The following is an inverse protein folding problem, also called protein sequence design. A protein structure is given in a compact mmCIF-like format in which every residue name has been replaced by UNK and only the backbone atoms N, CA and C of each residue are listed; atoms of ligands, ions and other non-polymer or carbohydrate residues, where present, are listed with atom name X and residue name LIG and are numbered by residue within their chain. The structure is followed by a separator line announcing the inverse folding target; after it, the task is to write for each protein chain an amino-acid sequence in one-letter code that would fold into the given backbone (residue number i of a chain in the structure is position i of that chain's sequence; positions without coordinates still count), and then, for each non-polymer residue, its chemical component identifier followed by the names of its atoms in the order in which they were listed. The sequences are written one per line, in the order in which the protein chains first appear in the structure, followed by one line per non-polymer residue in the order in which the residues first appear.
data_IF_103275149746
#
_entry.id   IF_103275149746
#
_cell.length_a   1.000
_cell.length_b   1.000
_cell.length_c   1.000
_cell.angle_alpha   90.00
_cell.angle_beta   90.00
_cell.angle_gamma   90.00
#
_symmetry.space_group_name_H-M   'P 1'
#
loop_
_entity.id
_entity.type
_entity.pdbx_description
1 polymer ?
#
# COMPACT_ATOMS: atom_id res chain seq x y z
N UNK A 1 46.73 32.20 -51.02
CA UNK A 1 46.50 32.48 -49.84
C UNK A 1 45.32 31.86 -49.30
N UNK A 2 45.60 30.63 -48.47
CA UNK A 2 44.40 29.35 -48.30
C UNK A 2 43.42 30.21 -46.77
N UNK A 3 42.52 30.07 -46.92
CA UNK A 3 41.69 30.27 -45.49
C UNK A 3 40.91 29.18 -45.36
N UNK A 4 40.94 28.26 -44.55
CA UNK A 4 40.78 27.44 -43.62
C UNK A 4 39.64 27.60 -42.69
N UNK A 5 38.02 27.49 -43.65
CA UNK A 5 37.56 27.34 -42.34
C UNK A 5 37.59 25.96 -41.00
N UNK A 6 38.27 27.43 -40.15
CA UNK A 6 38.16 25.85 -38.81
C UNK A 6 36.32 25.17 -38.21
N UNK A 7 36.09 24.46 -38.36
CA UNK A 7 34.68 23.95 -37.62
C UNK A 7 34.93 24.26 -36.07
N UNK A 8 34.21 24.63 -35.22
CA UNK A 8 34.06 24.13 -33.98
C UNK A 8 32.83 22.44 -33.60
N UNK A 9 33.55 21.51 -33.09
CA UNK A 9 32.75 20.97 -32.48
C UNK A 9 33.46 20.32 -31.79
N UNK A 10 33.95 20.53 -30.48
CA UNK A 10 34.42 19.84 -29.12
C UNK A 10 33.31 19.09 -28.46
N UNK A 11 33.21 17.76 -28.99
CA UNK A 11 32.27 17.15 -28.28
C UNK A 11 33.26 16.13 -28.07
N UNK A 12 33.23 15.66 -26.62
CA UNK A 12 33.52 14.51 -26.31
C UNK A 12 33.01 13.05 -26.35
N UNK A 13 33.84 12.66 -26.93
CA UNK A 13 33.55 10.99 -27.55
C UNK A 13 33.32 10.30 -25.83
N UNK A 14 32.68 9.79 -25.41
CA UNK A 14 32.44 9.10 -24.62
C UNK A 14 32.49 7.86 -25.42
N UNK A 15 33.83 7.28 -24.84
CA UNK A 15 33.94 5.63 -25.05
C UNK A 15 32.76 5.03 -24.56
N UNK A 16 31.66 4.64 -25.26
CA UNK A 16 30.56 3.92 -24.40
C UNK A 16 30.93 2.40 -24.63
N UNK A 17 31.79 1.83 -25.10
CA UNK A 17 32.36 0.16 -25.22
C UNK A 17 33.28 0.46 -23.81
N UNK A 18 34.05 1.41 -23.54
CA UNK A 18 34.72 1.47 -22.04
C UNK A 18 34.13 1.59 -21.32
N UNK A 19 32.96 2.19 -21.68
CA UNK A 19 31.70 2.31 -20.17
C UNK A 19 31.22 0.82 -19.79
N UNK A 20 30.71 0.49 -20.94
CA UNK A 20 29.75 -0.91 -20.53
C UNK A 20 30.83 -1.45 -20.53
N UNK A 21 32.09 -2.05 -20.55
CA UNK A 21 33.20 -2.91 -20.37
C UNK A 21 33.60 -2.76 -18.66
N UNK A 22 33.45 -1.54 -18.08
CA UNK A 22 33.81 -0.97 -16.83
C UNK A 22 32.35 -1.23 -16.35
N UNK A 23 31.25 -1.46 -16.65
CA UNK A 23 29.84 -1.26 -15.84
C UNK A 23 30.05 -3.30 -15.93
N UNK A 24 30.47 -4.31 -16.59
CA UNK A 24 30.38 -5.69 -16.93
C UNK A 24 31.12 -6.16 -15.17
N UNK A 25 32.83 -5.77 -15.90
CA UNK A 25 33.61 -6.26 -14.74
C UNK A 25 33.10 -5.70 -12.97
N UNK A 26 32.48 -4.70 -12.95
CA UNK A 26 31.66 -4.04 -12.15
C UNK A 26 30.39 -5.27 -11.55
N UNK A 27 29.77 -5.65 -12.28
CA UNK A 27 28.54 -6.70 -11.85
C UNK A 27 29.23 -7.65 -12.07
N UNK A 28 30.06 -8.22 -12.70
CA UNK A 28 30.94 -9.64 -12.43
C UNK A 28 31.46 -9.59 -11.26
N UNK A 29 32.03 -8.42 -11.32
CA UNK A 29 32.84 -8.48 -9.27
C UNK A 29 31.96 -8.75 -8.08
N UNK A 30 30.70 -7.93 -8.24
CA UNK A 30 29.49 -8.07 -7.14
C UNK A 30 29.13 -9.45 -7.26
N UNK A 31 28.76 -10.18 -8.09
CA UNK A 31 28.13 -11.20 -8.41
C UNK A 31 28.35 -12.58 -8.42
N UNK A 32 30.00 -12.67 -8.84
CA UNK A 32 30.88 -13.67 -8.25
C UNK A 32 31.78 -13.87 -7.18
N UNK A 33 31.92 -12.52 -6.61
CA UNK A 33 32.51 -12.47 -5.74
C UNK A 33 31.78 -12.74 -4.36
N UNK A 34 31.31 -13.74 -3.98
CA UNK A 34 30.01 -13.70 -3.19
C UNK A 34 30.17 -12.64 -1.41
N UNK A 35 31.14 -11.74 -1.91
CA UNK A 35 31.04 -10.30 -1.09
C UNK A 35 29.30 -9.94 -1.59
N UNK A 36 28.48 -10.00 -0.74
CA UNK A 36 27.35 -9.26 -0.77
C UNK A 36 27.90 -7.96 -0.36
N UNK A 37 27.63 -6.84 -0.76
CA UNK A 37 28.00 -5.28 -0.31
C UNK A 37 27.77 -5.64 0.93
N UNK A 38 27.80 -6.02 1.93
CA UNK A 38 27.59 -5.87 3.14
C UNK A 38 26.86 -4.43 3.19
N UNK A 39 25.70 -3.91 3.17
CA UNK A 39 24.65 -2.85 3.66
C UNK A 39 25.43 -2.52 5.36
N UNK A 40 26.14 -1.38 5.22
CA UNK A 40 26.73 -1.27 6.72
C UNK A 40 25.82 -1.48 7.78
N UNK A 41 26.38 -2.46 8.45
CA UNK A 41 26.25 -2.69 9.46
C UNK A 41 25.59 -1.89 10.36
N UNK A 42 24.51 -1.39 10.17
CA UNK A 42 23.86 0.19 10.81
C UNK A 42 23.52 -0.80 12.37
N UNK A 43 24.97 -1.04 13.20
CA UNK A 43 24.56 -1.32 14.14
C UNK A 43 22.52 -1.13 14.59
N UNK A 44 22.36 -2.71 15.01
CA UNK A 44 20.69 -2.90 15.83
C UNK A 44 20.90 -1.98 16.72
N UNK A 45 20.84 -0.59 16.39
CA UNK A 45 19.85 -0.19 18.02
C UNK A 45 18.51 -1.04 17.87
N UNK A 46 18.54 -1.56 19.07
CA UNK A 46 17.74 -2.66 19.33
C UNK A 46 16.51 -1.33 19.56
N UNK A 47 15.42 -1.74 19.19
CA UNK A 47 14.31 -1.03 19.14
C UNK A 47 13.84 -1.01 20.60
N UNK A 48 14.31 -0.02 20.83
CA UNK A 48 13.70 0.28 22.68
C UNK A 48 12.48 -0.86 23.06
N UNK A 49 12.07 -1.24 23.76
CA UNK A 49 11.23 -2.08 24.20
C UNK A 49 9.98 -1.58 24.34
N UNK A 50 9.50 -1.04 23.21
CA UNK A 50 8.24 0.13 23.05
C UNK A 50 7.05 -0.68 22.67
N UNK A 51 6.98 -2.30 23.51
CA UNK A 51 5.34 -3.18 22.73
C UNK A 51 3.99 -2.65 22.96
N UNK A 52 4.24 -1.75 24.31
CA UNK A 52 2.87 -0.96 24.07
C UNK A 52 3.01 0.39 24.04
N UNK A 53 4.01 1.26 23.07
CA UNK A 53 3.68 2.50 22.75
C UNK A 53 2.53 3.14 22.30
N UNK A 54 0.91 2.45 22.51
CA UNK A 54 0.03 2.91 21.59
C UNK A 54 -0.72 3.98 22.22
N UNK A 55 -0.47 5.11 22.25
CA UNK A 55 -1.01 6.58 22.86
C UNK A 55 -2.30 6.71 21.82
N UNK A 56 -2.93 6.35 20.91
CA UNK A 56 -4.32 7.00 20.43
C UNK A 56 -4.26 6.04 19.63
N UNK A 57 -5.67 5.85 19.14
CA UNK A 57 -5.95 5.07 17.29
C UNK A 57 -5.30 5.36 16.66
N UNK A 58 -4.68 4.16 15.81
CA UNK A 58 -4.59 4.12 14.51
C UNK A 58 -5.13 4.59 13.24
N UNK A 59 -4.48 5.74 12.53
CA UNK A 59 -5.45 6.35 11.71
C UNK A 59 -4.05 6.06 10.14
N UNK A 60 -4.83 6.01 9.26
CA UNK A 60 -3.85 5.90 7.82
C UNK A 60 -2.82 6.67 7.65
N UNK A 61 -1.86 5.98 7.20
CA UNK A 61 -0.71 7.08 7.13
C UNK A 61 -0.86 7.81 6.21
N UNK A 62 -1.57 8.08 5.28
CA UNK A 62 -1.61 8.73 3.90
C UNK A 62 -3.02 8.75 3.28
N UNK A 63 -3.63 9.49 2.68
CA UNK A 63 -4.72 9.40 1.88
C UNK A 63 -4.31 8.22 0.68
N UNK A 64 -5.32 7.36 0.16
CA UNK A 64 -5.16 6.70 -0.86
C UNK A 64 -6.95 6.34 -1.69
N UNK A 65 -6.75 6.21 -2.62
CA UNK A 65 -7.84 6.03 -3.62
C UNK A 65 -8.84 4.85 -3.04
N UNK A 66 -9.89 4.85 -2.87
CA UNK A 66 -10.89 3.65 -2.47
C UNK A 66 -10.68 3.43 -0.75
N UNK A 67 -10.01 4.48 -0.35
CA UNK A 67 -9.69 4.45 0.84
C UNK A 67 -11.12 3.74 1.63
N UNK A 68 -10.95 2.32 2.45
CA UNK A 68 -12.64 2.04 2.77
C UNK A 68 -12.82 3.06 4.38
N UNK A 69 -12.26 4.12 5.24
CA UNK A 69 -12.43 4.90 6.40
C UNK A 69 -14.10 5.51 6.06
N UNK A 70 -14.72 5.27 5.65
CA UNK A 70 -16.19 6.14 5.06
C UNK A 70 -16.96 4.90 5.61
N UNK A 71 -16.70 3.57 4.93
CA UNK A 71 -17.05 2.47 4.52
C UNK A 71 -16.83 1.44 6.24
N UNK A 72 -16.16 2.03 6.70
CA UNK A 72 -15.64 1.01 8.06
C UNK A 72 -17.08 0.92 8.55
N UNK A 73 -17.63 2.15 8.99
CA UNK A 73 -18.85 2.09 10.09
C UNK A 73 -19.77 0.70 9.53
N UNK A 74 -19.93 0.86 8.10
CA UNK A 74 -21.18 0.34 7.60
C UNK A 74 -20.47 -1.58 7.12
N UNK A 75 -19.39 -1.71 7.28
CA UNK A 75 -18.89 -3.12 7.38
C UNK A 75 -18.87 -4.03 8.64
N UNK A 76 -19.11 -3.09 10.01
CA UNK A 76 -18.77 -3.86 11.36
C UNK A 76 -19.94 -5.19 11.77
N UNK A 77 -21.32 -4.24 10.90
CA UNK A 77 -21.87 -5.70 11.12
C UNK A 77 -22.18 -6.97 10.52
N UNK A 78 -20.81 -7.01 9.91
CA UNK A 78 -20.49 -8.21 8.70
C UNK A 78 -19.41 -8.40 8.88
N UNK A 79 -18.65 -8.02 9.91
CA UNK A 79 -17.52 -8.38 10.54
C UNK A 79 -17.35 -9.83 11.04
N UNK A 80 -16.29 -10.97 11.09
CA UNK A 80 -16.47 -12.16 12.09
C UNK A 80 -16.24 -11.71 13.60
N UNK A 81 -17.06 -12.60 14.45
CA UNK A 81 -16.73 -12.51 16.02
C UNK A 81 -15.48 -12.68 16.04
N UNK A 82 -14.33 -11.50 16.30
CA UNK A 82 -13.05 -11.41 16.63
C UNK A 82 -12.68 -12.22 18.07
N UNK A 83 -13.84 -13.19 18.30
CA UNK A 83 -13.05 -13.73 19.85
C UNK A 83 -12.50 -15.59 19.58
N UNK A 84 -13.09 -15.43 18.06
CA UNK A 84 -12.89 -17.03 17.20
C UNK A 84 -11.95 -16.90 16.23
N UNK A 85 -11.35 -15.08 15.89
CA UNK A 85 -10.48 -14.78 15.01
C UNK A 85 -8.89 -14.57 15.79
N UNK A 86 -7.56 -15.01 14.94
CA UNK A 86 -6.47 -15.08 15.82
C UNK A 86 -5.37 -14.36 14.38
N UNK A 87 -5.75 -14.40 13.48
CA UNK A 87 -4.94 -13.80 12.29
C UNK A 87 -5.55 -12.80 11.62
N UNK A 88 -5.40 -11.44 10.91
CA UNK A 88 -5.46 -11.01 10.26
C UNK A 88 -5.00 -10.79 8.75
N UNK A 89 -5.47 -11.10 7.50
CA UNK A 89 -4.60 -10.74 6.52
C UNK A 89 -5.45 -9.65 5.59
N UNK A 90 -4.70 -8.67 4.65
CA UNK A 90 -4.96 -7.92 3.75
C UNK A 90 -3.87 -7.57 2.61
N UNK A 91 -4.62 -8.54 1.55
CA UNK A 91 -3.84 -8.56 0.51
C UNK A 91 -3.22 -7.77 -0.26
N UNK A 92 -4.70 -6.32 -0.61
CA UNK A 92 -4.60 -5.37 -1.07
C UNK A 92 -4.61 -4.48 -0.09
N UNK A 93 -3.32 -3.65 0.32
CA UNK A 93 -2.76 -3.08 1.73
C UNK A 93 -3.97 -1.72 1.32
N UNK A 94 -3.10 -0.84 -0.07
CA UNK A 94 -3.61 0.38 -0.07
C UNK A 94 -3.00 1.52 1.14
N UNK A 95 -4.00 1.68 1.53
CA UNK A 95 -3.44 2.53 3.01
C UNK A 95 -4.09 1.68 4.54
N UNK A 96 -4.39 1.04 4.24
CA UNK A 96 -4.47 -0.26 6.09
C UNK A 96 -5.81 0.54 6.55
N UNK A 97 -7.04 1.14 5.65
CA UNK A 97 -7.66 1.11 6.08
C UNK A 97 -8.78 0.46 7.37
N UNK A 98 -8.63 -0.68 6.83
CA UNK A 98 -9.98 -2.10 7.57
C UNK A 98 -8.03 -2.20 8.78
N UNK A 99 -7.35 -2.57 8.24
CA UNK A 99 -6.14 -2.66 9.40
C UNK A 99 -5.96 -1.69 10.76
N UNK A 100 -6.19 -0.41 10.34
CA UNK A 100 -6.45 0.12 11.42
C UNK A 100 -7.81 0.08 12.24
N UNK A 101 -8.76 -0.16 11.59
CA UNK A 101 -10.13 -0.55 12.34
C UNK A 101 -9.70 -1.83 13.30
N UNK A 102 -9.06 -3.19 12.61
CA UNK A 102 -9.38 -4.66 13.42
C UNK A 102 -8.02 -4.02 14.18
N UNK A 103 -7.05 -3.19 13.95
CA UNK A 103 -6.13 -3.27 15.01
C UNK A 103 -6.43 -2.23 16.44
N UNK A 104 -6.96 -1.24 16.12
CA UNK A 104 -7.83 -0.62 17.20
C UNK A 104 -8.50 -1.04 17.81
N UNK A 105 -9.89 -1.52 17.64
CA UNK A 105 -11.16 -2.35 17.77
C UNK A 105 -10.23 -4.18 18.72
N UNK A 106 -9.85 -4.41 18.00
CA UNK A 106 -9.14 -6.28 18.15
C UNK A 106 -8.06 -6.29 18.32
N UNK A 107 -6.82 -5.65 18.21
CA UNK A 107 -5.50 -6.33 18.54
C UNK A 107 -5.30 -7.13 19.55
N UNK A 108 -6.06 -7.32 21.07
CA UNK A 108 -5.85 -8.30 21.70
C UNK A 108 -6.48 -9.45 21.51
N UNK A 109 -6.97 -10.16 20.35
CA UNK A 109 -7.43 -11.50 20.03
C UNK A 109 -6.59 -11.59 18.79
N UNK A 110 -5.70 -11.19 18.36
CA UNK A 110 -5.24 -11.17 17.00
C UNK A 110 -3.57 -11.12 17.88
N UNK A 111 -3.02 -12.34 16.84
CA UNK A 111 -1.56 -12.97 17.24
C UNK A 111 -0.66 -12.19 16.03
N UNK A 112 -1.00 -12.32 15.13
CA UNK A 112 -0.09 -11.23 13.32
C UNK A 112 -1.34 -10.75 12.88
N UNK A 113 -0.70 -10.37 12.14
CA UNK A 113 -1.33 -9.64 11.29
C UNK A 113 -0.44 -9.54 9.84
N UNK A 114 -0.90 -9.96 8.27
CA UNK A 114 -0.28 -10.55 7.17
C UNK A 114 -0.72 -9.32 6.01
N UNK A 115 0.40 -8.72 5.95
CA UNK A 115 -0.09 -7.11 5.16
C UNK A 115 0.81 -7.50 3.93
N UNK A 116 0.09 -6.76 2.41
CA UNK A 116 0.40 -7.44 1.63
C UNK A 116 -0.06 -6.46 0.35
N UNK A 117 0.86 -5.62 -0.45
CA UNK A 117 0.79 -5.01 -1.80
C UNK A 117 1.57 -5.48 -2.87
N UNK A 118 1.17 -4.80 -3.77
CA UNK A 118 2.11 -5.15 -5.19
C UNK A 118 2.99 -4.01 -4.95
N UNK A 119 2.52 -2.47 -4.41
CA UNK A 119 3.46 -1.46 -4.86
C UNK A 119 4.33 -1.35 -3.66
N UNK A 120 5.77 -1.62 -4.13
CA UNK A 120 7.09 -1.99 -3.14
C UNK A 120 7.17 -0.62 -3.06
N UNK A 121 6.82 0.64 -3.10
CA UNK A 121 7.47 1.72 -2.42
C UNK A 121 6.09 1.99 -0.76
N UNK A 122 4.73 1.42 -1.30
CA UNK A 122 4.18 1.38 -0.05
C UNK A 122 4.63 0.00 1.11
N UNK A 123 5.06 -0.98 0.52
CA UNK A 123 5.62 -1.68 1.75
C UNK A 123 7.00 -1.37 1.89
N UNK A 124 7.81 -1.14 1.22
CA UNK A 124 9.30 -0.33 1.80
C UNK A 124 8.62 0.79 3.23
N UNK A 125 7.73 1.75 2.45
CA UNK A 125 7.46 2.68 3.67
C UNK A 125 7.27 1.92 5.13
N UNK A 126 6.29 1.09 5.28
CA UNK A 126 5.65 0.18 6.41
C UNK A 126 7.14 -0.57 6.80
N UNK A 127 7.89 -1.17 5.90
CA UNK A 127 8.91 -2.04 6.66
C UNK A 127 10.05 -1.17 7.40
N UNK A 128 10.48 0.39 6.87
CA UNK A 128 10.71 1.44 7.03
C UNK A 128 10.76 2.05 8.59
N UNK A 129 9.42 1.98 8.36
CA UNK A 129 8.57 2.96 9.99
C UNK A 129 8.85 1.81 11.02
N UNK A 130 8.51 0.46 10.65
CA UNK A 130 8.72 -0.78 11.41
C UNK A 130 10.11 -1.18 11.85
N UNK A 131 10.85 -1.31 10.87
CA UNK A 131 12.69 -1.16 11.26
C UNK A 131 13.53 -0.23 12.12
N UNK A 132 13.32 1.12 11.33
CA UNK A 132 13.79 2.63 11.90
C UNK A 132 13.25 4.05 11.93
N UNK A 133 12.08 3.54 12.96
CA UNK A 133 10.86 4.42 12.99
C UNK A 133 11.77 5.93 13.27
N UNK A 134 12.72 6.27 14.38
CA UNK A 134 13.56 7.02 14.61
C UNK A 134 14.30 7.97 13.28
N UNK A 135 15.06 7.30 12.82
CA UNK A 135 15.48 7.60 11.26
C UNK A 135 14.59 8.10 10.43
N UNK A 136 13.49 7.44 10.58
CA UNK A 136 12.23 8.13 9.31
C UNK A 136 11.59 9.28 9.79
N UNK A 137 11.91 9.45 10.90
CA UNK A 137 11.25 10.59 11.64
C UNK A 137 11.96 11.85 11.47
N UNK A 138 13.53 11.51 12.17
CA UNK A 138 14.32 12.40 10.91
C UNK A 138 14.57 13.20 10.29
N UNK A 139 14.93 12.01 9.26
CA UNK A 139 14.72 12.59 7.71
C UNK A 139 13.10 13.10 6.95
N UNK A 140 12.12 12.65 7.75
CA UNK A 140 10.76 13.36 7.56
C UNK A 140 10.94 15.12 8.10
N UNK A 141 11.41 15.21 9.07
CA UNK A 141 11.84 16.67 10.02
C UNK A 141 13.26 17.27 9.08
N UNK A 142 13.78 16.76 8.33
CA UNK A 142 14.92 17.89 7.80
C UNK A 142 14.04 18.25 6.25
N UNK A 143 13.18 16.92 5.89
CA UNK A 143 12.53 17.58 4.52
C UNK A 143 11.31 18.58 4.98
N UNK A 144 10.91 18.82 6.02
CA UNK A 144 9.89 19.62 6.29
C UNK A 144 10.64 21.20 6.69
N UNK A 145 11.78 20.99 7.15
CA UNK A 145 12.62 22.18 7.79
C UNK A 145 12.95 22.57 6.34
N UNK A 146 13.50 21.82 5.04
CA UNK A 146 13.73 22.46 3.79
C UNK A 146 12.94 22.84 3.48
N UNK A 147 11.36 22.80 3.55
CA UNK A 147 10.25 23.38 3.18
C UNK A 147 10.28 24.16 4.05
N UNK A 148 10.83 25.77 4.25
CA UNK A 148 10.74 26.78 4.94
C UNK A 148 9.98 28.07 3.93
N UNK A 149 8.96 27.43 2.96
CA UNK A 149 8.08 28.31 2.32
C UNK A 149 6.64 28.27 2.93
N UNK A 150 6.33 29.44 3.08
CA UNK A 150 5.17 29.82 4.46
C UNK A 150 3.73 30.04 3.23
N UNK A 151 4.13 30.53 1.73
CA UNK A 151 3.40 30.42 0.73
C UNK A 151 2.31 28.93 0.14
N UNK A 152 1.65 28.96 -0.69
CA UNK A 152 0.92 27.80 -1.33
C UNK A 152 1.90 27.86 -2.49
N UNK A 153 2.35 28.70 -3.03
CA UNK A 153 3.22 28.63 -4.42
C UNK A 153 4.39 27.92 -4.20
N UNK A 154 5.13 28.55 -3.13
CA UNK A 154 6.26 28.36 -2.14
C UNK A 154 6.54 26.83 -2.13
N UNK A 155 5.24 26.55 -1.76
CA UNK A 155 5.55 24.73 -0.86
C UNK A 155 5.07 23.81 -2.45
N UNK A 156 4.04 24.14 -3.24
CA UNK A 156 4.61 23.84 -4.66
C UNK A 156 5.35 23.70 -5.20
N UNK A 157 6.08 24.50 -5.47
CA UNK A 157 7.59 24.60 -6.03
C UNK A 157 8.44 23.42 -5.24
N UNK A 158 8.39 23.58 -4.05
CA UNK A 158 8.75 22.80 -2.99
C UNK A 158 9.19 21.31 -3.71
N UNK A 159 7.41 20.76 -3.38
CA UNK A 159 7.08 19.62 -3.92
C UNK A 159 7.29 19.24 -5.11
N UNK A 160 7.16 19.66 -6.34
CA UNK A 160 7.65 19.14 -7.43
C UNK A 160 9.34 19.17 -7.17
N UNK A 161 10.39 20.24 -6.65
CA UNK A 161 11.52 19.76 -7.02
C UNK A 161 12.04 18.28 -5.90
N UNK A 162 11.28 18.42 -4.81
CA UNK A 162 11.92 17.20 -4.37
C UNK A 162 11.14 15.89 -5.05
N UNK A 163 10.08 15.84 -5.80
CA UNK A 163 8.89 14.74 -6.80
C UNK A 163 10.36 14.13 -7.72
N UNK A 164 11.24 15.52 -7.99
CA UNK A 164 12.37 15.41 -9.61
C UNK A 164 13.61 14.41 -8.52
N UNK A 165 14.18 15.20 -7.61
CA UNK A 165 15.11 14.78 -6.57
C UNK A 165 14.95 12.93 -6.46
N UNK A 166 13.60 12.85 -6.13
CA UNK A 166 13.28 11.62 -5.64
C UNK A 166 13.44 10.31 -7.07
N UNK A 167 12.66 11.07 -8.08
CA UNK A 167 12.71 10.58 -9.32
C UNK A 167 14.25 10.16 -9.78
N UNK A 168 15.15 10.73 -9.27
CA UNK A 168 16.48 11.35 -9.57
C UNK A 168 17.32 10.49 -8.88
N UNK A 169 17.08 9.62 -7.40
CA UNK A 169 17.58 8.61 -7.13
C UNK A 169 18.03 7.46 -8.03
N UNK A 170 19.32 7.09 -7.66
CA UNK A 170 19.66 5.48 -8.12
C UNK A 170 18.96 4.40 -7.76
N UNK A 171 18.74 3.55 -8.44
CA UNK A 171 18.00 1.86 -8.15
C UNK A 171 18.12 1.57 -6.63
N UNK A 172 17.33 1.27 -6.24
CA UNK A 172 17.83 1.06 -4.29
C UNK A 172 17.92 2.06 -3.68
N UNK A 173 17.98 3.10 -3.96
CA UNK A 173 18.14 3.84 -2.89
C UNK A 173 17.37 4.89 -2.60
N UNK A 174 15.78 4.67 -3.38
CA UNK A 174 14.53 4.89 -2.83
C UNK A 174 13.78 4.34 -1.51
N UNK A 175 14.50 2.62 -1.51
CA UNK A 175 14.00 2.23 -0.23
C UNK A 175 14.89 2.51 0.75
N UNK A 176 16.17 3.66 0.29
CA UNK A 176 16.56 4.05 1.81
C UNK A 176 15.56 4.59 2.55
N UNK A 177 16.02 4.98 4.18
CA UNK A 177 15.48 5.70 5.23
C UNK A 177 14.94 7.07 4.55
N UNK A 178 15.70 8.07 4.42
CA UNK A 178 15.81 9.30 3.21
C UNK A 178 14.76 8.95 2.18
N UNK A 179 15.08 8.26 0.83
CA UNK A 179 13.83 7.94 -0.08
C UNK A 179 12.48 7.78 0.15
N UNK A 180 12.24 6.62 1.22
CA UNK A 180 11.01 6.63 1.78
C UNK A 180 10.90 7.63 2.80
N UNK A 181 11.59 8.04 3.41
CA UNK A 181 10.94 9.99 4.36
C UNK A 181 10.45 10.90 2.74
N UNK A 182 11.39 10.35 1.60
CA UNK A 182 10.94 11.44 0.42
C UNK A 182 9.47 10.93 -0.18
N UNK A 183 9.69 9.96 -0.41
CA UNK A 183 8.26 9.27 -0.98
C UNK A 183 6.91 10.03 -0.02
N UNK A 184 7.17 9.43 1.46
CA UNK A 184 6.37 9.58 2.38
C UNK A 184 5.49 11.09 2.54
N UNK A 185 6.63 12.02 2.15
CA UNK A 185 6.41 13.69 2.27
C UNK A 185 4.95 13.97 1.06
N UNK A 186 6.22 13.58 -0.08
CA UNK A 186 5.31 13.24 -1.47
C UNK A 186 3.93 12.90 -1.63
N UNK A 187 3.51 11.44 -0.86
CA UNK A 187 2.05 11.04 -0.32
C UNK A 187 1.56 11.68 0.12
N UNK A 188 1.61 12.66 1.47
CA UNK A 188 0.67 13.23 2.22
C UNK A 188 0.96 14.72 1.50
N UNK A 189 1.56 14.92 0.70
CA UNK A 189 1.17 15.99 -0.22
C UNK A 189 0.40 16.04 -1.72
N UNK A 190 -0.36 15.11 -2.41
CA UNK A 190 -0.25 14.38 -3.20
C UNK A 190 -2.06 14.67 -3.23
N UNK A 191 -2.46 15.29 -4.97
CA UNK A 191 -3.62 15.39 -5.15
C UNK A 191 -4.88 14.23 -4.59
N UNK A 192 -5.36 14.42 -3.71
CA UNK A 192 -6.39 13.79 -3.67
C UNK A 192 -6.16 12.05 -2.80
N UNK A 193 -5.23 11.70 -2.46
CA UNK A 193 -4.55 10.56 -2.57
C UNK A 193 -4.66 9.57 -3.91
N UNK A 194 -4.85 10.79 -5.11
CA UNK A 194 -5.06 9.98 -6.60
C UNK A 194 -3.04 9.71 -6.91
N UNK A 195 -2.97 8.31 -6.47
CA UNK A 195 -1.61 7.69 -6.82
C UNK A 195 -1.27 7.53 -8.57
N UNK A 196 -0.14 8.01 -8.73
CA UNK A 196 -0.07 7.33 -10.52
C UNK A 196 1.37 7.20 -9.99
N UNK A 197 1.60 6.70 -11.06
CA UNK A 197 3.35 6.72 -11.61
C UNK A 197 4.07 6.80 -12.91
N UNK A 198 4.72 6.91 -13.09
CA UNK A 198 5.73 7.51 -14.41
C UNK A 198 7.20 6.49 -14.28
N UNK A 199 7.40 5.63 -15.20
CA UNK A 199 8.60 4.67 -14.80
C UNK A 199 8.89 4.14 -13.79
N UNK A 200 7.92 3.17 -12.91
CA UNK A 200 7.58 2.97 -11.91
C UNK A 200 8.31 3.98 -10.54
N UNK A 201 8.07 4.97 -10.19
CA UNK A 201 8.08 6.14 -9.25
C UNK A 201 6.73 7.51 -9.73
N UNK A 202 6.40 7.52 -8.31
CA UNK A 202 5.18 8.52 -8.39
C UNK A 202 5.28 9.65 -9.19
N UNK A 203 4.25 10.34 -9.37
CA UNK A 203 4.15 11.52 -10.66
C UNK A 203 3.00 12.03 -10.57
N UNK A 204 2.16 11.76 -9.34
CA UNK A 204 0.97 13.01 -8.98
C UNK A 204 0.97 14.38 -8.51
N UNK A 205 -0.03 15.09 -8.95
CA UNK A 205 -0.02 16.56 -8.54
C UNK A 205 0.04 16.85 -7.38
N UNK A 206 0.20 18.12 -7.02
CA UNK A 206 0.62 18.68 -6.01
C UNK A 206 -0.76 19.13 -5.27
N UNK A 207 -0.91 18.88 -4.00
CA UNK A 207 -2.26 19.68 -3.33
C UNK A 207 -2.15 20.06 -1.60
N UNK A 208 -2.62 20.96 -1.24
CA UNK A 208 -1.91 21.40 -0.23
C UNK A 208 -2.81 20.63 0.62
N UNK A 209 -2.10 19.75 1.55
CA UNK A 209 -2.79 19.57 2.76
C UNK A 209 -2.77 19.95 4.04
N UNK A 210 -3.69 20.12 5.07
CA UNK A 210 -4.08 20.95 6.19
C UNK A 210 -3.20 21.05 7.20
N UNK A 211 -2.74 19.55 7.35
CA UNK A 211 -1.66 19.29 8.76
C UNK A 211 -0.41 18.90 8.34
N UNK A 212 0.28 19.10 9.32
CA UNK A 212 1.42 18.61 9.41
C UNK A 212 1.59 17.02 10.01
N UNK A 213 2.59 16.70 9.76
CA UNK A 213 2.74 15.16 9.83
C UNK A 213 2.59 14.79 11.45
N UNK A 214 1.78 14.00 11.72
CA UNK A 214 1.78 13.41 12.78
C UNK A 214 2.31 12.22 13.31
N UNK A 215 3.34 12.63 13.69
CA UNK A 215 4.74 12.20 14.37
C UNK A 215 4.10 10.81 15.16
N UNK A 216 3.16 11.22 15.57
CA UNK A 216 2.44 10.14 17.21
C UNK A 216 2.47 9.08 16.67
N UNK A 217 1.53 9.01 15.26
CA UNK A 217 0.69 8.10 14.93
C UNK A 217 1.81 7.22 13.91
N UNK A 218 2.75 7.90 13.49
CA UNK A 218 4.12 7.30 12.81
C UNK A 218 4.55 6.67 13.82
N UNK A 219 4.81 6.78 15.07
CA UNK A 219 5.11 5.68 16.50
C UNK A 219 4.44 4.50 16.94
N UNK A 220 2.96 5.26 16.90
CA UNK A 220 1.64 4.27 16.97
C UNK A 220 1.59 2.64 15.66
N UNK A 221 2.38 3.52 14.77
CA UNK A 221 2.24 2.57 13.59
C UNK A 221 3.39 1.44 13.40
N UNK A 222 4.71 1.79 14.18
CA UNK A 222 5.67 1.43 13.81
C UNK A 222 5.61 -0.14 15.37
N UNK A 223 4.62 0.44 15.99
CA UNK A 223 4.58 -0.14 17.28
C UNK A 223 3.50 -1.57 16.48
N UNK A 224 2.84 -1.21 15.95
CA UNK A 224 1.52 -1.33 15.53
C UNK A 224 2.27 -3.31 14.59
N UNK A 225 3.44 -2.26 13.69
CA UNK A 225 3.83 -3.15 12.76
C UNK A 225 4.76 -4.42 13.00
N UNK A 226 5.55 -3.96 14.66
CA UNK A 226 5.82 -5.81 15.16
C UNK A 226 5.30 -6.70 15.36
N UNK A 227 4.10 -6.52 14.94
CA UNK A 227 3.18 -7.59 14.87
C UNK A 227 2.72 -7.98 13.84
N UNK A 228 3.15 -7.75 12.32
CA UNK A 228 2.45 -7.78 11.10
C UNK A 228 4.11 -8.44 10.35
N UNK A 229 3.31 -8.89 10.04
CA UNK A 229 4.17 -9.90 8.38
C UNK A 229 3.78 -8.96 7.14
N UNK A 230 4.95 -8.46 6.81
CA UNK A 230 4.92 -7.75 5.49
C UNK A 230 5.18 -8.19 4.51
N UNK A 231 4.65 -8.26 3.29
CA UNK A 231 4.93 -8.90 2.02
C UNK A 231 4.98 -7.96 0.65
N UNK A 232 5.44 -8.00 -0.49
CA UNK A 232 5.12 -7.51 -1.45
C UNK A 232 5.36 -8.17 -2.90
N UNK A 233 3.98 -8.46 -3.42
CA UNK A 233 3.66 -8.90 -4.72
C UNK A 233 2.72 -9.54 -4.69
N UNK A 234 2.09 -10.70 -5.13
CA UNK A 234 0.62 -11.23 -5.24
C UNK A 234 -0.13 -11.10 -4.32
N UNK A 235 -1.76 -11.14 -4.48
CA UNK A 235 -2.28 -11.35 -3.74
C UNK A 235 -2.35 -12.73 -3.02
N UNK A 236 -1.84 -13.95 -4.19
CA UNK A 236 -2.27 -15.09 -4.08
C UNK A 236 -1.14 -15.62 -3.02
N UNK A 237 0.36 -15.15 -2.97
CA UNK A 237 1.05 -15.56 -2.10
C UNK A 237 1.08 -14.97 -0.63
N UNK A 238 0.07 -14.18 -0.03
CA UNK A 238 -0.12 -13.93 1.19
C UNK A 238 -0.72 -15.44 2.44
N UNK A 239 0.16 -15.32 3.03
CA UNK A 239 -0.15 -16.06 4.19
C UNK A 239 -1.65 -16.43 4.74
N UNK A 240 -2.60 -16.88 4.51
CA UNK A 240 -4.03 -17.34 5.20
C UNK A 240 -4.05 -18.96 6.08
N UNK A 241 -3.74 -18.19 7.17
CA UNK A 241 -3.83 -19.41 8.28
C UNK A 241 -5.11 -20.08 8.90
N UNK A 242 -5.35 -20.39 9.32
CA UNK A 242 -6.70 -21.05 10.30
C UNK A 242 -7.46 -20.35 10.89
N UNK A 243 -8.49 -19.64 11.32
CA UNK A 243 -8.90 -18.66 11.90
C UNK A 243 -8.66 -17.13 11.63
N UNK A 244 -8.10 -17.03 10.59
CA UNK A 244 -8.18 -15.40 9.67
C UNK A 244 -9.25 -14.86 9.39
N UNK A 245 -9.10 -13.36 9.74
CA UNK A 245 -9.96 -12.64 9.07
C UNK A 245 -9.49 -12.16 8.08
N UNK A 246 -9.91 -12.40 6.40
CA UNK A 246 -9.22 -12.02 5.04
C UNK A 246 -9.90 -10.87 4.92
N UNK A 247 -9.64 -9.98 4.79
CA UNK A 247 -10.16 -8.65 3.73
C UNK A 247 -9.10 -8.61 2.65
N UNK A 248 -10.58 -7.89 1.38
CA UNK A 248 -9.83 -7.98 0.27
C UNK A 248 -10.14 -6.71 -0.47
N UNK A 249 -9.32 -5.84 -0.50
CA UNK A 249 -10.11 -4.69 -1.23
C UNK A 249 -9.20 -4.28 -2.72
N UNK A 250 -9.50 -5.16 -4.06
CA UNK A 250 -8.59 -4.98 -4.85
C UNK A 250 -9.10 -3.69 -5.89
N UNK A 251 -8.26 -3.51 -6.98
CA UNK A 251 -8.75 -2.15 -7.65
C UNK A 251 -9.87 -2.63 -8.23
N UNK A 252 -11.10 -1.86 -8.47
CA UNK A 252 -12.18 -1.78 -9.15
C UNK A 252 -12.25 -1.85 -10.26
N UNK A 253 -13.21 -2.67 -10.77
CA UNK A 253 -13.12 -3.21 -12.21
C UNK A 253 -13.57 -1.71 -12.86
N UNK A 254 -14.40 -0.96 -12.29
CA UNK A 254 -14.21 0.15 -13.31
C UNK A 254 -13.27 1.71 -13.24
N UNK A 255 -12.02 1.21 -12.71
CA UNK A 255 -11.04 1.86 -11.83
C UNK A 255 -10.40 2.14 -13.38
N UNK A 256 -10.71 2.98 -14.38
CA UNK A 256 -9.47 2.96 -15.23
C UNK A 256 -8.20 4.52 -14.87
N UNK A 257 -8.25 4.63 -13.83
CA UNK A 257 -7.14 5.92 -13.31
C UNK A 257 -6.25 5.28 -12.34
N UNK A 258 -5.96 4.46 -11.65
CA UNK A 258 -5.31 3.87 -10.50
C UNK A 258 -4.52 2.95 -11.00
N UNK A 259 -4.52 1.93 -11.94
CA UNK A 259 -3.60 0.84 -12.15
C UNK A 259 -3.39 0.96 -13.38
N UNK A 260 -2.43 0.39 -13.59
CA UNK A 260 -2.17 0.08 -15.03
C UNK A 260 -2.64 -0.97 -15.30
N UNK A 261 -3.84 -0.73 -16.07
CA UNK A 261 -4.58 -1.89 -16.79
C UNK A 261 -4.51 -3.24 -16.91
N UNK A 262 -4.24 -3.77 -15.45
CA UNK A 262 -3.99 -5.63 -15.77
C UNK A 262 -4.64 -5.93 -14.11
N UNK A 263 -5.89 -5.75 -13.67
CA UNK A 263 -7.03 -6.18 -12.87
C UNK A 263 -8.24 -6.26 -13.66
N UNK A 264 -8.25 -7.32 -14.76
CA UNK A 264 -9.33 -7.04 -15.55
C UNK A 264 -10.32 -8.37 -15.19
N UNK A 265 -11.39 -8.54 -15.51
CA UNK A 265 -12.77 -9.26 -15.51
C UNK A 265 -12.30 -10.43 -14.96
N UNK A 266 -11.33 -11.24 -15.70
CA UNK A 266 -10.48 -12.63 -15.39
C UNK A 266 -9.75 -12.79 -14.25
N UNK A 267 -9.40 -11.70 -13.80
CA UNK A 267 -8.23 -11.37 -12.58
C UNK A 267 -9.66 -11.36 -11.33
N UNK A 268 -10.35 -10.38 -11.26
CA UNK A 268 -11.77 -10.35 -10.46
C UNK A 268 -12.41 -12.05 -10.31
N UNK A 269 -12.22 -12.42 -11.11
CA UNK A 269 -12.91 -14.38 -11.14
C UNK A 269 -11.65 -14.91 -10.40
N UNK A 270 -10.77 -14.71 -10.59
CA UNK A 270 -9.61 -15.36 -10.24
C UNK A 270 -9.68 -15.39 -8.57
N UNK A 271 -9.90 -13.58 -8.15
CA UNK A 271 -9.59 -13.26 -6.77
C UNK A 271 -10.48 -14.02 -6.12
N UNK A 272 -12.72 -13.60 -6.65
CA UNK A 272 -13.19 -14.17 -6.20
C UNK A 272 -13.11 -15.40 -6.01
N UNK A 273 -12.50 -16.72 -6.90
CA UNK A 273 -12.71 -18.33 -6.74
C UNK A 273 -11.60 -18.69 -5.42
N UNK A 274 -10.09 -17.48 -5.54
CA UNK A 274 -9.48 -17.33 -4.25
C UNK A 274 -9.48 -17.23 -3.16
N UNK A 275 -10.95 -16.21 -2.75
CA UNK A 275 -11.20 -15.93 -1.13
C UNK A 275 -12.04 -16.73 -1.38
N UNK A 276 -12.89 -17.74 -1.52
CA UNK A 276 -13.77 -18.43 -1.23
C UNK A 276 -13.13 -19.93 -1.20
N UNK A 277 -11.77 -19.98 -2.03
CA UNK A 277 -10.97 -21.63 -1.69
C UNK A 277 -10.64 -21.09 0.25
N UNK A 278 -9.57 -19.88 0.16
CA UNK A 278 -8.72 -19.61 1.50
C UNK A 278 -9.75 -19.94 2.42
N UNK A 279 -11.31 -19.15 2.72
CA UNK A 279 -12.67 -19.30 2.99
C UNK A 279 -12.56 -21.02 3.68
N UNK A 280 -12.56 -21.64 3.58
CA UNK A 280 -13.03 -23.55 3.08
C UNK A 280 -11.81 -24.08 3.52
N UNK A 281 -10.60 -23.96 2.79
CA UNK A 281 -9.57 -24.66 3.52
C UNK A 281 -9.36 -24.43 4.83
N UNK A 282 -9.22 -22.83 5.11
CA UNK A 282 -8.76 -22.36 6.54
C UNK A 282 -9.43 -22.20 7.13
N UNK A 283 -11.13 -22.34 6.81
CA UNK A 283 -11.99 -22.14 8.05
C UNK A 283 -11.86 -21.17 8.46
N UNK A 284 -12.04 -19.70 7.18
CA UNK A 284 -12.07 -18.40 7.57
C UNK A 284 -13.02 -17.68 7.26
N UNK A 285 -13.11 -16.58 7.72
CA UNK A 285 -14.31 -15.36 7.03
C UNK A 285 -13.53 -14.47 6.27
N UNK A 286 -14.35 -14.58 5.17
CA UNK A 286 -13.73 -13.58 3.61
C UNK A 286 -14.43 -12.23 3.60
N UNK A 287 -14.26 -11.28 3.31
CA UNK A 287 -14.22 -10.04 3.20
C UNK A 287 -14.01 -9.73 1.97
N UNK A 288 -14.81 -9.58 0.66
CA UNK A 288 -13.81 -8.74 -0.83
C UNK A 288 -15.35 -7.48 -1.05
N UNK A 289 -14.64 -6.39 -1.23
CA UNK A 289 -14.96 -5.42 -1.57
C UNK A 289 -14.99 -5.35 -3.25
N UNK A 290 -15.83 -4.79 -3.76
CA UNK A 290 -15.94 -3.91 -5.29
C UNK A 290 -17.06 -2.92 -5.43
N UNK A 291 -17.08 -2.31 -6.88
CA UNK A 291 -17.96 -1.65 -7.11
C UNK A 291 -19.49 -2.36 -7.96
N UNK A 292 -20.34 -2.13 -7.52
CA UNK A 292 -21.73 -2.75 -7.83
C UNK A 292 -21.89 -1.50 -8.85
N UNK A 293 -21.84 -2.36 -10.36
CA UNK A 293 -22.04 -2.05 -11.51
C UNK A 293 -24.11 -2.39 -12.14
N UNK A 294 -24.00 -2.81 -11.31
CA UNK A 294 -25.63 -3.39 -11.65
C UNK A 294 -25.57 -4.26 -13.43
N UNK A 295 -24.58 -4.72 -13.21
CA UNK A 295 -24.58 -5.73 -14.55
C UNK A 295 -24.34 -7.34 -14.17
N UNK A 296 -24.97 -7.82 -13.19
CA UNK A 296 -25.20 -9.44 -12.30
C UNK A 296 -23.38 -9.64 -12.00
N UNK A 297 -22.30 -9.06 -12.84
CA UNK A 297 -20.98 -9.95 -12.86
C UNK A 297 -20.81 -10.80 -11.36
N UNK A 298 -20.75 -9.76 -10.19
CA UNK A 298 -20.20 -11.03 -9.18
C UNK A 298 -21.27 -11.82 -8.89
N UNK A 299 -22.64 -11.38 -8.85
CA UNK A 299 -24.11 -12.36 -8.39
C UNK A 299 -23.89 -13.65 -9.44
N UNK A 300 -23.54 -13.51 -10.60
CA UNK A 300 -23.49 -14.66 -11.81
C UNK A 300 -21.92 -15.59 -11.94
N UNK A 301 -20.92 -15.23 -10.28
CA UNK A 301 -20.27 -16.14 -10.27
C UNK A 301 -20.20 -17.25 -9.36
N UNK A 302 -19.79 -18.49 -9.70
CA UNK A 302 -19.99 -19.70 -8.83
C UNK A 302 -19.95 -19.49 -7.35
N UNK A 303 -20.31 -20.05 -6.49
CA UNK A 303 -20.11 -19.65 -5.32
C UNK A 303 -20.04 -21.05 -4.63
N UNK A 304 -18.59 -21.32 -3.74
CA UNK A 304 -18.57 -22.69 -3.52
C UNK A 304 -18.69 -22.74 -1.87
N UNK A 305 -18.95 -21.31 -1.43
CA UNK A 305 -19.39 -20.81 0.32
C UNK A 305 -20.53 -20.35 0.61
N UNK A 306 -20.68 -20.04 2.02
CA UNK A 306 -22.02 -19.53 2.28
C UNK A 306 -21.46 -17.70 2.24
N UNK A 307 -22.07 -17.33 1.26
CA UNK A 307 -21.95 -16.18 0.93
C UNK A 307 -23.11 -14.95 1.00
N UNK A 308 -23.00 -13.77 1.57
CA UNK A 308 -23.95 -13.08 1.40
C UNK A 308 -23.52 -11.67 0.56
N UNK A 309 -24.08 -11.05 -0.88
CA UNK A 309 -23.84 -9.87 -1.26
C UNK A 309 -24.47 -8.82 -0.92
N UNK A 310 -23.45 -7.54 -0.66
CA UNK A 310 -24.22 -6.56 0.34
C UNK A 310 -23.63 -5.09 -0.72
N UNK A 311 -24.89 -4.65 -0.46
CA UNK A 311 -25.48 -2.82 -1.57
C UNK A 311 -24.78 -2.22 -0.57
N UNK A 312 -23.73 -1.18 -0.36
CA UNK A 312 -23.50 -0.17 0.62
C UNK A 312 -23.50 1.23 -0.06
N UNK A 313 -24.53 2.18 -0.04
CA UNK A 313 -24.76 3.01 -0.86
C UNK A 313 -24.11 3.91 0.33
N UNK A 314 -23.44 4.80 -0.43
CA UNK A 314 -22.32 6.14 0.02
C UNK A 314 -22.50 7.53 -0.58
N UNK A 315 -22.72 8.53 0.23
CA UNK A 315 -22.12 9.61 -0.91
C UNK A 315 -20.55 10.25 -0.66
N UNK A 316 -20.15 10.03 -1.88
CA UNK A 316 -18.75 11.24 -1.83
C UNK A 316 -19.11 12.89 -1.43
N UNK A 317 -19.32 13.07 -0.53
CA UNK A 317 -19.43 14.74 0.09
C UNK A 317 -19.83 15.74 -1.10
N UNK A 318 -21.42 16.25 -1.03
CA UNK A 318 -21.68 17.21 -1.56
C UNK A 318 -21.41 17.23 -3.08
N UNK A 319 -22.19 16.96 -4.01
CA UNK A 319 -22.00 16.77 -5.51
C UNK A 319 -22.78 18.56 -5.05
N UNK A 320 -21.80 19.04 -6.17
CA UNK A 320 -22.58 20.30 -6.80
C UNK A 320 -24.12 20.35 -6.92
N UNK A 321 -24.83 20.85 -6.74
CA UNK A 321 -26.50 21.07 -6.48
C UNK A 321 -26.61 20.54 -7.79
N UNK A 322 -27.25 19.57 -7.80
CA UNK A 322 -28.10 19.11 -9.08
C UNK A 322 -27.70 17.52 -9.06
N UNK A 323 -26.79 16.60 -9.14
CA UNK A 323 -26.96 15.22 -8.88
C UNK A 323 -25.73 14.53 -7.83
N UNK A 324 -26.93 14.22 -7.00
CA UNK A 324 -26.23 13.38 -6.03
C UNK A 324 -26.15 12.05 -6.61
N UNK A 325 -25.13 11.39 -7.39
CA UNK A 325 -24.81 10.05 -7.56
C UNK A 325 -24.22 8.99 -6.27
N UNK A 326 -25.29 8.71 -5.81
CA UNK A 326 -25.04 7.60 -4.85
C UNK A 326 -24.16 6.26 -5.40
N UNK A 327 -22.62 6.08 -4.89
CA UNK A 327 -22.18 5.25 -5.34
C UNK A 327 -22.46 3.96 -4.54
N UNK A 328 -22.92 3.02 -5.19
CA UNK A 328 -22.89 1.40 -4.24
C UNK A 328 -21.92 0.58 -4.21
N UNK A 329 -21.45 0.97 -3.12
CA UNK A 329 -20.51 -0.57 -2.74
C UNK A 329 -20.84 -1.91 -2.87
N UNK A 330 -19.96 -2.96 -3.27
CA UNK A 330 -20.57 -4.04 -3.15
C UNK A 330 -19.58 -4.76 -2.04
N UNK A 331 -19.99 -5.46 -1.10
CA UNK A 331 -19.12 -6.12 -0.17
C UNK A 331 -19.94 -7.45 -0.16
N UNK A 332 -18.94 -8.41 -0.49
CA UNK A 332 -19.37 -10.00 -0.54
C UNK A 332 -18.58 -10.46 0.83
N UNK A 333 -19.47 -11.31 1.25
CA UNK A 333 -18.97 -11.29 2.49
C UNK A 333 -19.27 -13.37 2.38
N UNK A 334 -17.95 -14.27 2.92
CA UNK A 334 -17.84 -15.53 2.15
C UNK A 334 -17.58 -15.77 3.82
N UNK A 335 -18.29 -17.22 4.44
CA UNK A 335 -18.11 -18.11 5.09
C UNK A 335 -18.09 -19.32 4.73
N UNK A 336 -17.75 -20.30 5.88
CA UNK A 336 -17.98 -21.85 5.37
C UNK A 336 -19.18 -22.29 5.54
N UNK A 337 -19.47 -22.80 4.31
CA UNK A 337 -20.91 -23.81 4.57
C UNK A 337 -20.59 -24.75 6.02
N UNK A 338 -21.85 -24.70 6.67
CA UNK A 338 -22.19 -25.72 7.59
C UNK A 338 -22.68 -26.89 7.54
N UNK A 339 -22.40 -27.83 7.61
CA UNK A 339 -22.29 -29.43 7.24
C UNK A 339 -23.84 -29.15 7.62
N UNK A 340 -24.78 -29.78 7.25
CA UNK A 340 -26.24 -29.77 7.25
C UNK A 340 -25.94 -30.92 8.25
N UNK A 341 -26.39 -30.94 9.47
CA UNK A 341 -26.38 -32.14 10.43
C UNK A 341 -27.62 -33.30 9.54
N UNK A 342 -26.73 -34.24 9.11
CA UNK A 342 -27.69 -35.48 8.58
C UNK A 342 -27.88 -36.03 10.09
N UNK A 343 -29.38 -35.76 10.23
CA UNK A 343 -29.95 -36.81 11.50
C UNK A 343 -30.11 -38.07 10.73
N UNK A 344 -29.18 -38.98 11.45
CA UNK A 344 -29.98 -39.95 11.11
C UNK A 344 -30.76 -40.58 11.64
N UNK A 345 -31.41 -41.03 10.52
CA UNK A 345 -33.27 -41.68 11.32
C UNK A 345 -32.67 -42.75 11.88
N UNK A 346 -33.53 -42.20 13.70
CA UNK A 346 -33.30 -43.25 14.67
C UNK A 346 -34.06 -44.80 13.91
#
# INVERSE_FOLDING_TARGET
MTVSKKSKSNILHLDIDAFIAKARNIIHEVYHNKTILSVPDYQTKTAANDQDYITKPLTPLYAWAGGKRRLIKAYRPYMPDFKRIRYYAEPFFGAGAMFCEVFNQHRAHIKSYHLNDINPEIINLLNTIKRDCSGFIDELKAIEERNHYKTIEGRKHFYYRLREEYRSLPVGVEYSVRGTAMFYFLLNNMFRGLYSQKNGRIFTSFQTNKNGFDYENIKNWSTALQKAVITCGSYEDVKVNKNTFLFCDPPYRDCSIMYSTDFNDEQHKQCYAWVQKKVEEKKTVGMLCNKNLNDGFFSSLPTTTDSEHINIEYSHTKARLGANRSIVELLMVFKEKMAVPVLKAA
#
